data_IF_946462752619
#
_entry.id   IF_946462752619
#
_cell.length_a   1.000
_cell.length_b   1.000
_cell.length_c   1.000
_cell.angle_alpha   90.00
_cell.angle_beta   90.00
_cell.angle_gamma   90.00
#
_symmetry.space_group_name_H-M   'P 1'
#
loop_
_entity.id
_entity.type
_entity.pdbx_description
1 polymer ?
#
# COMPACT_ATOMS: atom_id res chain seq x y z
N UNK A 1 -15.38 8.81 13.35
CA UNK A 1 -15.70 7.88 14.16
C UNK A 1 -15.59 6.40 14.06
N UNK A 2 -16.71 6.21 13.08
CA UNK A 2 -17.33 5.08 12.84
C UNK A 2 -16.49 3.97 12.13
N UNK A 3 -15.33 4.59 11.13
CA UNK A 3 -14.36 3.76 10.54
C UNK A 3 -13.30 3.45 11.16
N UNK A 4 -13.03 4.11 12.43
CA UNK A 4 -12.01 3.40 13.20
C UNK A 4 -12.86 2.05 14.28
N UNK A 5 -14.20 2.29 14.56
CA UNK A 5 -15.17 0.90 15.30
C UNK A 5 -14.68 -0.16 13.96
N UNK A 6 -15.21 0.31 12.73
CA UNK A 6 -15.31 -1.10 11.38
C UNK A 6 -13.62 -1.56 11.72
N UNK A 7 -12.53 -0.65 11.48
CA UNK A 7 -10.97 -1.29 11.35
C UNK A 7 -10.70 -2.42 12.79
N UNK A 8 -11.19 -1.93 13.65
CA UNK A 8 -10.89 -2.54 15.14
C UNK A 8 -11.62 -3.83 15.00
N UNK A 9 -13.13 -3.67 14.57
CA UNK A 9 -13.51 -5.15 14.64
C UNK A 9 -13.11 -5.93 13.38
N UNK A 10 -12.68 -5.68 12.04
CA UNK A 10 -11.40 -6.24 11.21
C UNK A 10 -10.51 -6.69 11.73
N UNK A 11 -9.61 -6.33 12.55
CA UNK A 11 -8.16 -6.33 12.86
C UNK A 11 -8.80 -7.38 14.24
N UNK A 12 -9.61 -7.51 14.76
CA UNK A 12 -9.91 -8.52 16.21
C UNK A 12 -10.58 -9.57 15.24
N UNK A 13 -10.68 -9.74 14.33
CA UNK A 13 -11.82 -11.21 13.34
C UNK A 13 -9.75 -11.55 12.93
N UNK A 14 -9.22 -10.97 12.28
CA UNK A 14 -7.98 -11.47 11.74
C UNK A 14 -7.42 -12.01 13.23
N UNK A 15 -6.65 -11.29 14.12
CA UNK A 15 -6.33 -11.90 15.09
C UNK A 15 -6.64 -13.24 15.60
N UNK A 16 -7.87 -12.99 15.98
CA UNK A 16 -8.52 -14.61 16.25
C UNK A 16 -8.47 -15.88 15.27
N UNK A 17 -8.79 -15.55 13.62
CA UNK A 17 -8.42 -16.07 12.98
C UNK A 17 -6.88 -16.84 13.10
N UNK A 18 -5.89 -16.38 13.42
CA UNK A 18 -4.49 -16.15 13.69
C UNK A 18 -4.17 -17.32 14.85
N UNK A 19 -4.97 -16.99 15.61
CA UNK A 19 -4.58 -17.46 17.27
C UNK A 19 -5.54 -19.32 17.32
N UNK A 20 -6.61 -18.99 16.51
CA UNK A 20 -7.29 -20.28 15.92
C UNK A 20 -6.43 -21.44 15.10
N UNK A 21 -5.45 -20.42 13.64
CA UNK A 21 -4.95 -21.63 13.02
C UNK A 21 -3.45 -22.06 13.96
N UNK A 22 -2.81 -20.98 14.53
CA UNK A 22 -1.83 -21.69 15.38
C UNK A 22 -2.24 -22.85 16.26
N UNK A 23 -3.14 -22.42 17.30
CA UNK A 23 -3.91 -23.81 18.06
C UNK A 23 -4.23 -25.34 16.73
N UNK A 24 -4.54 -24.85 16.12
CA UNK A 24 -4.55 -26.02 14.91
C UNK A 24 -3.35 -26.49 14.09
N UNK A 25 -2.10 -25.61 14.39
CA UNK A 25 -0.74 -26.32 13.52
C UNK A 25 -0.49 -26.10 12.37
N UNK A 26 -1.82 -25.53 11.90
CA UNK A 26 -2.05 -24.87 10.32
C UNK A 26 -1.45 -23.37 10.00
N UNK A 27 -0.32 -23.63 8.65
CA UNK A 27 0.19 -22.20 8.16
C UNK A 27 -0.63 -21.61 7.41
N UNK A 28 -1.71 -22.02 6.55
CA UNK A 28 -2.54 -21.81 5.29
C UNK A 28 -2.82 -20.36 6.20
N UNK A 29 -2.92 -19.73 5.09
CA UNK A 29 -3.80 -18.35 5.12
C UNK A 29 -3.09 -17.22 6.78
N UNK A 30 -2.48 -17.96 7.14
CA UNK A 30 -1.83 -17.20 8.61
C UNK A 30 -1.12 -15.92 8.40
N UNK A 31 0.29 -16.33 7.20
CA UNK A 31 0.85 -14.94 6.47
C UNK A 31 0.05 -13.71 5.96
N UNK A 32 -0.97 -14.55 5.11
CA UNK A 32 -2.06 -12.87 4.53
C UNK A 32 -2.74 -12.21 6.14
N UNK A 33 -2.45 -13.23 7.02
CA UNK A 33 -3.95 -12.62 7.95
C UNK A 33 -2.51 -11.71 9.15
N UNK A 34 -1.37 -11.83 9.47
CA UNK A 34 -0.58 -10.97 9.54
C UNK A 34 -0.35 -9.75 8.92
N UNK A 35 -0.36 -9.70 7.56
CA UNK A 35 -0.50 -8.59 6.56
C UNK A 35 -1.40 -7.97 6.53
N UNK A 36 -2.47 -7.73 6.96
CA UNK A 36 -3.71 -7.29 7.61
C UNK A 36 -3.77 -7.09 9.07
N UNK A 37 -3.28 -7.49 9.59
CA UNK A 37 -2.98 -7.13 10.61
C UNK A 37 -1.92 -6.09 11.43
N UNK A 38 -1.00 -6.28 10.42
CA UNK A 38 -0.37 -4.76 10.25
C UNK A 38 -0.53 -3.83 9.85
N UNK A 39 -1.94 -3.99 8.81
CA UNK A 39 -2.12 -2.93 7.73
C UNK A 39 -3.54 -2.46 8.34
N UNK A 40 -4.15 -3.08 9.52
CA UNK A 40 -5.37 -2.47 10.29
C UNK A 40 -4.32 -1.42 11.67
N UNK A 41 -3.60 -1.86 12.30
CA UNK A 41 -2.58 -1.76 13.14
C UNK A 41 -2.19 -0.03 12.67
N UNK A 42 -1.59 -0.19 11.68
CA UNK A 42 -1.08 1.24 11.44
C UNK A 42 -2.14 2.42 11.11
N UNK A 43 -3.33 1.84 10.67
CA UNK A 43 -4.35 2.70 9.97
C UNK A 43 -5.00 2.96 11.69
N UNK A 44 -5.66 2.36 12.37
CA UNK A 44 -5.91 2.71 13.51
C UNK A 44 -5.05 3.92 14.21
N UNK A 45 -3.56 2.90 14.60
CA UNK A 45 -2.74 4.18 15.09
C UNK A 45 -2.92 5.66 14.10
N UNK A 46 -2.72 6.11 13.00
CA UNK A 46 -2.98 6.89 12.30
C UNK A 46 -4.22 7.82 12.47
N UNK A 47 -5.30 7.30 12.27
CA UNK A 47 -6.73 7.39 13.04
C UNK A 47 -7.03 8.16 14.04
N UNK A 48 -6.00 7.34 15.16
CA UNK A 48 -5.74 8.08 16.70
C UNK A 48 -5.53 9.21 16.96
N UNK A 49 -4.02 9.20 15.73
CA UNK A 49 -2.88 10.27 16.29
C UNK A 49 -3.03 11.66 15.30
N UNK A 50 -3.56 11.52 13.92
CA UNK A 50 -3.86 12.78 12.84
C UNK A 50 -4.74 12.20 12.51
N UNK A 51 -5.65 12.98 12.55
CA UNK A 51 -6.93 13.02 12.02
C UNK A 51 -7.42 14.15 10.79
N UNK A 52 -6.22 15.11 10.10
CA UNK A 52 -6.25 15.99 9.16
C UNK A 52 -6.40 15.50 8.17
N UNK A 53 -7.55 15.16 7.50
CA UNK A 53 -8.05 14.62 6.70
C UNK A 53 -7.62 15.73 5.49
N UNK A 54 -7.63 16.72 5.38
CA UNK A 54 -7.11 17.43 4.11
C UNK A 54 -5.49 17.46 3.78
N UNK A 55 -4.81 17.19 4.84
CA UNK A 55 -3.61 16.70 4.90
C UNK A 55 -2.94 15.33 4.36
N UNK A 56 -4.39 14.87 4.18
CA UNK A 56 -3.92 13.35 3.84
C UNK A 56 -4.26 13.07 1.98
N UNK A 57 -5.05 14.44 1.90
CA UNK A 57 -5.40 14.47 0.52
C UNK A 57 -4.05 15.07 -0.32
N UNK A 58 -3.76 16.16 0.49
CA UNK A 58 -2.91 17.00 -0.23
C UNK A 58 -1.68 15.74 -0.46
N UNK A 59 -1.71 14.82 0.81
CA UNK A 59 -0.34 14.08 0.33
C UNK A 59 -0.69 12.84 -0.40
N UNK A 60 -2.19 12.33 -0.57
CA UNK A 60 -2.69 11.91 -1.74
C UNK A 60 -2.01 12.05 -3.48
N UNK A 61 -1.87 13.25 -3.56
CA UNK A 61 -1.96 14.45 -5.00
C UNK A 61 -0.67 14.14 -4.78
N UNK A 62 0.67 14.46 -3.86
CA UNK A 62 1.57 15.07 -3.88
C UNK A 62 2.35 13.57 -4.60
N UNK A 63 1.96 12.38 -3.99
CA UNK A 63 2.39 10.95 -3.98
C UNK A 63 2.32 10.28 -5.71
N UNK A 64 0.97 10.66 -5.61
CA UNK A 64 0.42 10.79 -7.44
C UNK A 64 1.04 11.51 -8.18
N UNK A 65 1.67 13.20 -7.61
CA UNK A 65 2.13 13.50 -9.01
C UNK A 65 3.76 13.25 -9.20
N UNK A 66 4.19 12.72 -7.72
CA UNK A 66 5.80 11.55 -7.80
C UNK A 66 5.51 10.95 -9.15
N UNK A 67 4.60 9.68 -8.77
CA UNK A 67 4.50 8.81 -9.82
C UNK A 67 3.86 9.08 -10.89
N UNK A 68 3.28 10.13 -11.05
CA UNK A 68 3.21 10.52 -12.95
C UNK A 68 4.09 11.04 -13.61
N UNK A 69 5.47 11.57 -12.80
CA UNK A 69 6.76 12.37 -13.00
C UNK A 69 7.35 11.24 -13.35
N UNK A 70 7.95 10.12 -12.36
CA UNK A 70 8.64 9.39 -12.86
C UNK A 70 8.16 8.44 -13.77
N UNK A 71 7.02 7.83 -14.17
CA UNK A 71 6.38 7.57 -14.92
C UNK A 71 6.33 8.15 -16.62
N UNK A 72 6.20 9.56 -16.63
CA UNK A 72 6.39 10.34 -17.88
C UNK A 72 7.98 10.05 -18.07
N UNK A 73 9.41 10.33 -17.11
CA UNK A 73 10.58 9.59 -17.18
C UNK A 73 10.68 8.73 -18.38
N UNK A 74 9.89 7.78 -17.63
CA UNK A 74 10.57 6.34 -17.95
C UNK A 74 9.51 6.28 -19.56
N UNK A 75 8.23 6.58 -20.24
CA UNK A 75 7.95 6.70 -21.54
C UNK A 75 8.95 7.38 -22.35
N UNK A 76 9.64 8.80 -21.79
CA UNK A 76 10.30 9.74 -22.64
C UNK A 76 11.98 8.43 -23.01
N UNK A 77 12.25 7.93 -21.42
CA UNK A 77 13.60 7.18 -22.14
C UNK A 77 13.23 6.01 -22.46
N UNK A 78 12.12 5.48 -23.08
CA UNK A 78 11.72 4.10 -23.68
C UNK A 78 11.37 4.83 -25.43
N UNK A 79 10.86 5.62 -25.58
CA UNK A 79 11.07 6.05 -26.82
C UNK A 79 12.05 6.52 -27.27
N UNK A 80 12.85 7.67 -26.83
CA UNK A 80 13.67 8.19 -27.08
C UNK A 80 15.40 7.67 -27.42
N UNK A 81 15.86 6.92 -25.99
CA UNK A 81 16.54 6.58 -25.22
C UNK A 81 16.61 4.52 -25.54
N UNK A 82 15.80 3.96 -25.65
CA UNK A 82 15.83 2.38 -25.37
C UNK A 82 15.92 1.73 -26.85
N UNK A 83 17.04 1.09 -26.95
CA UNK A 83 16.89 0.30 -28.26
C UNK A 83 17.05 -1.45 -27.83
N UNK A 84 16.60 -1.49 -26.60
CA UNK A 84 16.56 -2.96 -26.49
C UNK A 84 15.24 -3.54 -26.53
N UNK A 85 15.57 -5.07 -26.71
CA UNK A 85 14.22 -5.67 -27.15
C UNK A 85 13.34 -6.08 -25.79
N UNK A 86 13.57 -5.90 -24.75
CA UNK A 86 13.06 -6.66 -23.51
C UNK A 86 12.48 -5.67 -22.65
N UNK A 87 11.37 -5.00 -23.33
CA UNK A 87 10.52 -3.63 -22.75
C UNK A 87 9.84 -4.21 -21.19
N UNK A 88 9.98 -4.89 -20.94
CA UNK A 88 8.57 -5.51 -19.53
C UNK A 88 9.53 -5.98 -19.02
N UNK A 89 11.26 -5.87 -18.88
CA UNK A 89 12.02 -6.52 -18.10
C UNK A 89 12.79 -5.23 -17.39
N UNK A 90 12.77 -3.91 -18.60
CA UNK A 90 13.11 -2.88 -17.93
C UNK A 90 11.94 -1.88 -17.30
N UNK A 91 10.85 -2.00 -17.73
CA UNK A 91 9.54 -1.49 -16.88
C UNK A 91 9.78 -2.22 -15.07
N UNK A 92 9.54 -3.27 -14.92
CA UNK A 92 10.42 -4.22 -14.02
C UNK A 92 11.43 -3.11 -13.19
N UNK A 93 12.77 -3.53 -13.93
CA UNK A 93 13.93 -2.43 -13.24
C UNK A 93 13.51 -1.38 -12.78
N UNK A 94 13.05 -0.39 -13.90
CA UNK A 94 12.69 1.00 -13.13
C UNK A 94 11.71 1.04 -12.02
N UNK A 95 10.61 0.40 -11.78
CA UNK A 95 9.31 0.69 -10.91
C UNK A 95 10.49 0.16 -9.81
N UNK A 96 11.37 -0.57 -9.71
CA UNK A 96 12.01 -1.48 -8.50
C UNK A 96 13.02 -0.63 -7.94
N UNK A 97 13.75 0.46 -9.19
CA UNK A 97 14.07 1.27 -8.65
C UNK A 97 13.84 2.39 -8.15
N UNK A 98 13.04 2.98 -8.82
CA UNK A 98 12.41 3.96 -8.68
C UNK A 98 10.92 3.69 -7.73
N UNK A 99 11.54 2.69 -6.90
CA UNK A 99 9.88 2.60 -5.81
C UNK A 99 8.73 2.65 -6.00
N UNK A 100 8.09 2.62 -7.29
CA UNK A 100 7.07 2.91 -7.95
C UNK A 100 6.10 1.78 -7.34
N UNK A 101 6.15 1.09 -6.74
CA UNK A 101 5.50 -0.36 -5.76
C UNK A 101 5.30 0.23 -4.15
N UNK A 102 6.35 1.04 -3.90
CA UNK A 102 5.88 1.46 -2.28
C UNK A 102 5.24 2.85 -2.51
N UNK A 103 5.14 3.59 -3.35
CA UNK A 103 4.68 5.25 -3.47
C UNK A 103 2.95 4.22 -3.68
N UNK A 104 2.35 3.44 -4.82
CA UNK A 104 1.15 2.77 -5.10
C UNK A 104 0.59 2.60 -3.50
N UNK A 105 1.73 1.76 -2.73
CA UNK A 105 1.29 1.15 -1.57
C UNK A 105 0.67 1.95 -0.65
N UNK A 106 1.81 3.41 -0.72
CA UNK A 106 1.17 4.71 0.12
C UNK A 106 0.14 5.05 -0.46
N UNK A 107 -0.53 5.32 -1.57
CA UNK A 107 -1.54 6.06 -2.09
C UNK A 107 -2.82 5.21 -1.77
N UNK A 108 -2.22 4.01 -2.26
CA UNK A 108 -3.81 2.96 -1.97
C UNK A 108 -3.99 2.89 0.07
N UNK A 109 -3.24 2.83 1.00
CA UNK A 109 -2.93 3.13 1.79
C UNK A 109 -3.93 4.55 2.26
N UNK A 110 -3.71 5.65 2.10
CA UNK A 110 -4.12 7.05 2.21
C UNK A 110 -5.63 7.39 1.45
N UNK A 111 -5.53 6.18 0.91
CA UNK A 111 -7.20 5.92 0.00
C UNK A 111 -8.19 5.27 0.76
N UNK A 112 -7.20 3.96 1.44
CA UNK A 112 -7.82 3.23 2.26
C UNK A 112 -8.68 4.49 3.38
N UNK A 113 -7.72 5.32 4.34
CA UNK A 113 -8.39 5.93 5.23
C UNK A 113 -9.57 7.00 5.21
N UNK A 114 -9.29 7.27 3.71
CA UNK A 114 -10.10 8.25 3.34
C UNK A 114 -11.33 7.79 3.17
N UNK A 115 -12.24 6.69 2.30
CA UNK A 115 -13.10 6.41 2.11
C UNK A 115 -13.73 6.01 3.16
#
# INVERSE_FOLDING_TARGET
MKKITEIKASLKIEQEFVKKQRRLGIKKGVAPAIKKIRYYSSAIKYLETMPNEKWLLKKKEELQKIIRNKLNNYDYWLKHCCTESDVKKQKNVFNKENDITKLRQQVRFISFLLK
#
